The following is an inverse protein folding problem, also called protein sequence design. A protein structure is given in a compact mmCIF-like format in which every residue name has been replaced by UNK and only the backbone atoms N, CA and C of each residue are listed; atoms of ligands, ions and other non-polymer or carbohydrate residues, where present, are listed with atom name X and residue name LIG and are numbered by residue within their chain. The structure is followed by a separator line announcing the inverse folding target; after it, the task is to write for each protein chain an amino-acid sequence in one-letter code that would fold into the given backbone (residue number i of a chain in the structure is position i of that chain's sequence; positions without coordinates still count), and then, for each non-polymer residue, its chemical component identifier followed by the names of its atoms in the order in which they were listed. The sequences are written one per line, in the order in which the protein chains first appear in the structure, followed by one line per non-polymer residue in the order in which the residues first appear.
data_IF_824125834222
#
_entry.id   IF_824125834222
#
_cell.length_a   1.000
_cell.length_b   1.000
_cell.length_c   1.000
_cell.angle_alpha   90.00
_cell.angle_beta   90.00
_cell.angle_gamma   90.00
#
_symmetry.space_group_name_H-M   'P 1'
#
loop_
_entity.id
_entity.type
_entity.pdbx_description
1 polymer ?
#
# COMPACT_ATOMS: atom_id res chain seq x y z
N UNK A 1 0.64 -2.19 -28.18
CA UNK A 1 -0.52 -1.74 -26.87
C UNK A 1 1.11 -1.30 -26.06
N UNK A 2 0.08 -0.04 -25.46
CA UNK A 2 1.23 0.45 -24.30
C UNK A 2 0.53 -0.44 -23.16
N UNK A 3 1.59 -0.38 -22.32
CA UNK A 3 0.78 -0.69 -20.79
C UNK A 3 1.15 0.35 -19.48
N UNK A 4 0.00 1.57 -19.45
CA UNK A 4 0.29 2.44 -18.29
C UNK A 4 1.27 1.98 -17.35
N UNK A 5 2.18 2.45 -16.93
CA UNK A 5 2.49 2.09 -15.08
C UNK A 5 3.13 3.51 -14.28
N UNK A 6 2.56 3.12 -13.51
CA UNK A 6 3.13 4.50 -12.31
C UNK A 6 3.95 3.55 -11.46
N UNK A 7 4.81 4.63 -10.77
CA UNK A 7 5.60 4.01 -9.77
C UNK A 7 5.33 4.97 -8.48
N UNK A 8 5.36 4.67 -7.48
CA UNK A 8 4.60 5.43 -6.54
C UNK A 8 5.85 5.13 -5.18
N UNK A 9 5.85 5.80 -4.00
CA UNK A 9 6.90 5.88 -2.87
C UNK A 9 5.38 6.30 -1.57
N UNK A 10 4.18 6.26 -1.97
CA UNK A 10 3.07 6.20 -0.66
C UNK A 10 2.00 4.95 -1.20
N UNK A 11 1.70 4.55 -0.05
CA UNK A 11 0.57 3.68 -0.15
C UNK A 11 -0.59 4.46 0.51
N UNK A 12 -1.61 4.64 -1.07
CA UNK A 12 -2.91 5.81 -0.60
C UNK A 12 -3.68 4.53 -0.08
N UNK A 13 -4.23 4.28 0.69
CA UNK A 13 -5.49 3.48 1.36
C UNK A 13 -6.85 3.30 0.99
N UNK A 14 -6.63 4.75 1.49
CA UNK A 14 -8.61 5.01 0.91
C UNK A 14 -9.33 4.29 2.12
N UNK A 15 -9.48 3.89 2.89
CA UNK A 15 -9.77 2.67 3.88
C UNK A 15 -10.37 1.65 3.49
N UNK A 16 -9.70 0.85 2.38
CA UNK A 16 -9.87 -0.05 1.17
C UNK A 16 -9.38 -1.46 1.73
N UNK A 17 -7.62 -1.04 2.57
CA UNK A 17 -6.68 -1.99 3.00
C UNK A 17 -7.75 -2.89 4.15
N UNK A 18 -7.39 -4.15 3.87
CA UNK A 18 -7.82 -5.32 4.49
C UNK A 18 -7.02 -6.02 5.01
N UNK A 19 -7.23 -6.47 6.95
CA UNK A 19 -6.15 -6.84 7.63
C UNK A 19 -6.38 -8.48 7.12
N UNK A 20 -4.80 -9.38 6.81
CA UNK A 20 -4.44 -10.53 6.55
C UNK A 20 -3.94 -10.74 8.05
N UNK A 21 -4.57 -11.84 8.64
CA UNK A 21 -4.25 -12.46 9.85
C UNK A 21 -4.33 -11.68 11.18
N UNK A 22 -4.25 -12.31 12.25
CA UNK A 22 -4.59 -10.97 13.65
C UNK A 22 -3.46 -10.51 14.52
N UNK A 23 -1.95 -11.15 13.62
CA UNK A 23 -0.63 -11.20 15.02
C UNK A 23 -0.03 -10.12 14.04
N UNK A 24 0.18 -10.02 13.13
CA UNK A 24 1.25 -9.25 12.47
C UNK A 24 0.83 -7.84 11.78
N UNK A 25 0.33 -7.36 11.54
CA UNK A 25 0.42 -5.89 11.08
C UNK A 25 0.04 -6.31 9.69
N UNK A 26 -0.09 -6.99 9.07
CA UNK A 26 -0.47 -7.06 7.56
C UNK A 26 -1.67 -6.99 7.37
N UNK A 27 -1.38 -6.23 5.68
CA UNK A 27 -2.75 -5.61 4.84
C UNK A 27 -2.33 -6.30 3.32
N UNK A 28 -3.53 -6.07 2.54
CA UNK A 28 -4.13 -6.30 1.78
C UNK A 28 -4.65 -4.69 1.22
N UNK A 29 -4.44 -4.64 0.20
CA UNK A 29 -4.54 -3.60 -0.31
C UNK A 29 -4.99 -4.01 -2.37
N UNK A 30 -6.28 -3.33 -3.17
CA UNK A 30 -5.73 -3.55 -3.98
C UNK A 30 -6.40 -2.18 -4.63
N UNK A 31 -5.43 -1.83 -5.79
CA UNK A 31 -5.34 -0.49 -6.60
C UNK A 31 -5.54 -0.50 -7.92
N UNK A 32 -6.18 0.22 -8.82
CA UNK A 32 -6.49 0.46 -9.86
C UNK A 32 -5.24 0.50 -10.79
N UNK A 33 -5.02 -0.21 -11.80
CA UNK A 33 -3.82 0.13 -12.65
C UNK A 33 -2.86 -0.29 -12.56
N UNK A 34 -1.57 -0.62 -13.50
CA UNK A 34 -0.31 -1.26 -13.05
C UNK A 34 0.58 0.02 -12.15
N UNK A 35 0.69 -0.68 -11.26
CA UNK A 35 1.54 0.48 -9.81
C UNK A 35 3.06 -0.38 -9.65
N UNK A 36 3.56 -0.04 -9.72
CA UNK A 36 4.81 -0.35 -8.93
C UNK A 36 5.18 0.35 -7.50
N UNK A 37 5.94 0.01 -6.45
CA UNK A 37 6.26 0.35 -5.20
C UNK A 37 7.76 0.13 -4.90
N UNK A 38 8.51 0.56 -4.25
CA UNK A 38 9.35 -0.02 -3.67
C UNK A 38 8.82 -1.11 -2.82
N UNK A 39 9.60 -2.86 -2.94
CA UNK A 39 9.89 -3.71 -2.32
C UNK A 39 10.63 -3.41 -1.57
N UNK A 40 10.28 -4.26 0.04
CA UNK A 40 11.39 -4.61 1.17
C UNK A 40 11.90 -3.14 1.47
N UNK A 41 11.05 -1.93 1.51
CA UNK A 41 11.46 -0.45 2.32
C UNK A 41 10.40 -0.36 2.48
N UNK A 42 10.43 0.48 3.72
CA UNK A 42 9.99 1.50 4.21
C UNK A 42 9.75 2.69 3.48
N UNK A 43 7.97 2.83 3.30
CA UNK A 43 7.52 3.51 2.66
C UNK A 43 6.26 4.05 3.62
N UNK A 44 5.70 5.31 3.02
CA UNK A 44 4.90 6.32 3.48
C UNK A 44 3.46 5.73 3.35
N UNK A 45 2.39 5.48 4.43
CA UNK A 45 1.01 4.87 4.41
C UNK A 45 0.65 5.96 4.70
N UNK A 46 -1.04 6.50 3.75
CA UNK A 46 -1.68 7.79 3.86
C UNK A 46 -2.78 6.75 3.45
N UNK A 47 -3.86 7.92 4.53
CA UNK A 47 -5.50 7.37 4.42
C UNK A 47 -5.83 8.17 2.96
N UNK A 48 -5.51 9.63 2.55
CA UNK A 48 -5.98 9.80 1.31
C UNK A 48 -4.70 10.99 1.22
N UNK A 49 -4.85 11.50 -0.16
CA UNK A 49 -3.90 12.01 -0.83
C UNK A 49 -3.09 13.32 0.05
N UNK A 50 -4.12 14.22 0.55
CA UNK A 50 -4.03 15.61 0.76
C UNK A 50 -4.21 15.35 2.88
N UNK A 51 -4.67 14.90 3.07
CA UNK A 51 -5.11 14.84 4.45
C UNK A 51 -4.66 13.39 5.96
N UNK A 52 -4.18 12.51 5.88
CA UNK A 52 -4.09 12.16 6.79
C UNK A 52 -2.60 11.23 6.66
N UNK A 53 -1.24 10.96 7.19
CA UNK A 53 -0.17 10.30 7.01
C UNK A 53 -0.58 9.42 8.22
N UNK A 54 -0.97 7.87 7.57
CA UNK A 54 -1.09 7.02 8.94
C UNK A 54 0.15 6.24 9.62
N UNK A 55 1.28 6.39 8.60
CA UNK A 55 2.36 5.43 8.97
C UNK A 55 3.28 5.27 8.26
N UNK A 56 4.30 4.12 8.57
CA UNK A 56 4.88 3.55 7.61
C UNK A 56 4.63 1.99 7.55
N UNK A 57 4.84 1.66 6.47
CA UNK A 57 5.12 -0.04 5.78
C UNK A 57 5.92 -0.46 5.09
N UNK A 58 6.03 -1.98 5.25
CA UNK A 58 6.76 -2.19 4.13
C UNK A 58 5.94 -3.35 2.89
N UNK A 59 6.31 -3.18 2.02
CA UNK A 59 5.51 -4.30 1.21
C UNK A 59 6.39 -5.67 1.35
N UNK A 60 5.60 -6.50 1.15
CA UNK A 60 6.39 -7.94 0.81
C UNK A 60 6.08 -8.85 -0.24
N UNK A 61 4.76 -8.40 -0.99
CA UNK A 61 4.13 -8.98 -2.12
C UNK A 61 3.36 -7.91 -3.07
N UNK A 62 3.27 -7.88 -4.17
CA UNK A 62 3.10 -7.16 -5.33
C UNK A 62 2.77 -7.84 -6.31
N UNK A 63 1.10 -8.32 -7.22
CA UNK A 63 0.86 -8.82 -7.78
C UNK A 63 -0.33 -8.15 -8.71
N UNK A 64 0.25 -8.13 -10.22
CA UNK A 64 -0.50 -7.59 -10.94
C UNK A 64 -1.98 -8.67 -12.33
N UNK A 65 -3.09 -8.27 -11.92
CA UNK A 65 -3.95 -9.25 -12.45
C UNK A 65 -5.29 -7.78 -12.96
N UNK A 66 -5.80 -8.28 -13.75
CA UNK A 66 -7.31 -7.52 -14.51
C UNK A 66 -7.10 -6.48 -14.08
N UNK A 67 -6.11 -5.64 -14.73
CA UNK A 67 -5.54 -3.64 -14.89
C UNK A 67 -5.68 -3.55 -13.43
N UNK A 68 -5.07 -4.55 -12.44
CA UNK A 68 -4.91 -4.04 -10.98
C UNK A 68 -3.67 -4.54 -10.52
N UNK A 69 -3.48 -3.67 -9.17
CA UNK A 69 -2.35 -3.90 -8.34
C UNK A 69 -2.85 -3.89 -7.12
N UNK A 70 -2.29 -5.86 -6.55
CA UNK A 70 -2.61 -6.34 -5.37
C UNK A 70 -1.01 -6.19 -4.45
N UNK A 71 -1.70 -5.33 -3.23
CA UNK A 71 0.01 -5.60 -3.04
C UNK A 71 -0.56 -6.26 -1.36
N UNK A 72 0.24 -6.68 -0.84
CA UNK A 72 0.28 -6.90 0.90
C UNK A 72 1.63 -6.49 1.15
N UNK A 73 1.30 -5.82 2.49
CA UNK A 73 2.35 -4.80 3.21
C UNK A 73 2.03 -5.07 4.85
N UNK A 74 3.45 -5.12 5.67
CA UNK A 74 2.99 -4.72 6.72
C UNK A 74 3.02 -3.74 7.16
N UNK A 75 2.53 -3.14 8.19
CA UNK A 75 2.66 -1.48 8.55
C UNK A 75 3.26 -1.93 10.13
N UNK A 76 4.46 -0.93 9.62
CA UNK A 76 5.91 -0.79 10.57
C UNK A 76 5.80 0.20 11.86
N UNK A 77 4.85 1.71 11.86
CA UNK A 77 5.31 2.41 12.51
C UNK A 77 3.30 3.10 12.07
N UNK A 78 2.84 3.55 13.15
CA UNK A 78 1.91 4.30 13.19
C UNK A 78 2.15 6.03 13.46
N UNK A 79 2.17 6.31 13.08
CA UNK A 79 2.30 8.05 13.07
C UNK A 79 0.61 8.54 13.87
N UNK A 80 0.89 8.44 15.68
CA UNK A 80 -0.06 8.83 16.23
C UNK A 80 -0.39 10.57 16.12
N UNK A 81 -1.48 10.51 15.17
CA UNK A 81 -2.41 11.64 15.94
C UNK A 81 -2.79 11.94 17.12
N UNK A 82 -2.22 12.47 18.12
CA UNK A 82 -3.11 13.07 19.10
C UNK A 82 -4.36 13.64 19.02
#
# INVERSE_FOLDING_TARGET
MNMPLSLEWAIITNGLEERIGEKDNVFHLQLPGYRLFPMDQEIDIMRQEESEHIGTAIITELKWAEEQTTIIYQLTSLYSVN
#
